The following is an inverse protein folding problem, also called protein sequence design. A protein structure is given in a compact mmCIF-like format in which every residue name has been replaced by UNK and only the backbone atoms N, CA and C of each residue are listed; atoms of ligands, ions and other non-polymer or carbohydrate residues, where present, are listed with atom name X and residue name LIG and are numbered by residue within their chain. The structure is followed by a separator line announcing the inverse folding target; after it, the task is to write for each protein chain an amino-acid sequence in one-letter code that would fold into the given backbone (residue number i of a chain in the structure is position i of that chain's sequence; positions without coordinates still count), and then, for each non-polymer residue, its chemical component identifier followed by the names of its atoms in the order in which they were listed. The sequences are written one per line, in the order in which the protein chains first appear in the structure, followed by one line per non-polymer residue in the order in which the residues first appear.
data_IF_730422649115
#
_entry.id   IF_730422649115
#
_cell.length_a   1.000
_cell.length_b   1.000
_cell.length_c   1.000
_cell.angle_alpha   90.00
_cell.angle_beta   90.00
_cell.angle_gamma   90.00
#
_symmetry.space_group_name_H-M   'P 1'
#
loop_
_entity.id
_entity.type
_entity.pdbx_description
1 polymer ?
#
# COMPACT_ATOMS: atom_id res chain seq x y z
N UNK A 1 -2.28 15.51 -10.69
CA UNK A 1 -3.37 14.72 -9.78
C UNK A 1 -2.14 13.17 -9.15
N UNK A 2 -1.77 13.69 -8.05
CA UNK A 2 -1.27 12.67 -6.77
C UNK A 2 -1.77 11.57 -6.10
N UNK A 3 -2.50 10.53 -6.45
CA UNK A 3 -2.52 9.35 -6.07
C UNK A 3 -1.87 8.75 -5.40
N UNK A 4 -2.27 8.07 -4.12
CA UNK A 4 -0.80 7.66 -3.12
C UNK A 4 -1.36 6.32 -3.14
N UNK A 5 -0.52 5.20 -3.76
CA UNK A 5 -0.51 4.11 -3.49
C UNK A 5 0.24 3.90 -1.25
N UNK A 6 -0.08 3.88 -0.94
CA UNK A 6 0.89 3.74 0.66
C UNK A 6 1.34 2.24 0.90
N UNK A 7 2.50 1.94 0.12
CA UNK A 7 3.40 0.85 0.73
C UNK A 7 4.00 1.52 1.92
N UNK A 8 3.10 0.69 3.54
CA UNK A 8 3.70 1.07 4.59
C UNK A 8 4.22 0.04 4.46
N UNK A 9 5.88 -0.26 4.92
CA UNK A 9 6.05 -1.50 5.64
C UNK A 9 6.50 -1.50 6.68
N UNK A 10 5.72 -1.80 7.73
CA UNK A 10 5.93 -2.08 9.00
C UNK A 10 7.30 -2.88 9.39
N UNK A 11 8.36 -2.60 9.19
CA UNK A 11 9.02 -3.25 10.03
C UNK A 11 9.41 -3.27 11.72
N UNK A 12 9.34 -4.18 12.04
CA UNK A 12 9.24 -4.23 14.01
C UNK A 12 10.83 -4.37 14.04
N UNK A 13 11.34 -3.42 15.11
CA UNK A 13 12.52 -3.63 14.92
C UNK A 13 12.79 -4.75 16.33
N UNK A 14 13.66 -5.37 15.90
CA UNK A 14 14.49 -6.26 17.01
C UNK A 14 15.53 -5.68 17.36
N UNK A 15 15.03 -5.73 19.06
CA UNK A 15 16.14 -4.96 19.83
C UNK A 15 17.21 -6.06 20.32
N UNK A 16 18.06 -5.76 19.72
CA UNK A 16 19.06 -6.69 19.76
C UNK A 16 20.50 -5.50 20.62
N UNK A 17 20.29 -5.96 22.27
CA UNK A 17 21.30 -4.84 23.36
C UNK A 17 22.60 -5.67 22.80
N UNK A 18 23.44 -4.78 22.09
CA UNK A 18 25.14 -5.01 22.31
C UNK A 18 25.46 -3.56 22.66
N UNK A 19 26.32 -4.11 23.89
CA UNK A 19 27.27 -3.06 24.49
C UNK A 19 28.36 -2.38 23.73
N UNK A 20 28.60 -0.79 24.34
CA UNK A 20 29.56 -0.22 24.84
C UNK A 20 30.96 -0.03 23.59
N UNK A 21 30.54 0.92 22.71
CA UNK A 21 31.93 1.53 21.98
C UNK A 21 31.78 3.33 22.19
N UNK A 22 32.90 3.86 22.23
CA UNK A 22 32.93 5.09 22.08
C UNK A 22 33.32 5.80 20.72
N UNK A 23 32.83 7.10 20.46
CA UNK A 23 32.98 7.49 19.29
C UNK A 23 34.26 8.41 18.83
N UNK A 24 34.56 7.88 18.04
CA UNK A 24 36.45 8.48 17.08
C UNK A 24 35.79 9.76 16.14
N UNK A 25 36.00 10.97 16.29
CA UNK A 25 35.92 12.15 15.36
C UNK A 25 36.11 11.96 14.01
N UNK A 26 35.81 12.39 12.80
CA UNK A 26 36.03 13.02 11.67
C UNK A 26 37.20 12.80 10.84
N UNK A 27 36.46 12.30 9.27
CA UNK A 27 37.38 13.25 8.54
C UNK A 27 36.21 12.70 6.82
N UNK A 28 36.04 14.32 6.16
CA UNK A 28 35.68 14.33 5.07
C UNK A 28 36.23 13.54 3.50
N UNK A 29 35.70 13.76 2.50
CA UNK A 29 34.32 13.28 1.84
C UNK A 29 35.34 12.52 0.58
N UNK A 30 35.03 11.26 0.20
CA UNK A 30 35.55 10.73 -1.42
C UNK A 30 34.27 10.17 -1.90
N UNK A 31 33.93 10.76 -2.74
CA UNK A 31 33.39 10.59 -4.02
C UNK A 31 33.54 9.15 -4.53
N UNK A 32 33.40 8.02 -4.28
CA UNK A 32 32.86 6.68 -4.55
C UNK A 32 31.52 6.01 -4.57
N UNK A 33 30.41 6.07 -5.43
CA UNK A 33 28.91 5.53 -5.09
C UNK A 33 28.98 4.74 -5.36
N UNK A 34 29.11 3.52 -4.30
CA UNK A 34 28.78 2.32 -3.60
C UNK A 34 27.94 2.57 -2.68
N UNK A 35 26.61 3.18 -3.06
CA UNK A 35 25.75 2.58 -1.65
C UNK A 35 25.53 1.27 -1.58
N UNK A 36 26.62 1.12 -0.38
CA UNK A 36 26.51 -0.02 0.43
C UNK A 36 25.35 0.16 1.52
N UNK A 37 23.93 -0.49 1.18
CA UNK A 37 22.61 -0.78 1.91
C UNK A 37 23.32 -1.66 2.59
N UNK A 38 23.47 -1.57 3.66
CA UNK A 38 23.79 -2.48 4.65
C UNK A 38 22.53 -3.17 5.24
N UNK A 39 22.09 -4.07 4.57
CA UNK A 39 21.14 -4.72 4.40
C UNK A 39 21.38 -5.90 5.86
N UNK A 40 21.12 -5.19 7.08
CA UNK A 40 21.28 -6.43 7.83
C UNK A 40 20.58 -7.74 7.73
N UNK A 41 21.47 -8.53 7.35
CA UNK A 41 20.69 -10.09 7.09
C UNK A 41 19.71 -10.63 8.42
N UNK A 42 18.20 -10.45 8.01
CA UNK A 42 17.20 -11.04 9.06
C UNK A 42 17.35 -12.33 9.51
N UNK A 43 17.86 -12.57 10.25
CA UNK A 43 18.52 -13.57 11.01
C UNK A 43 17.17 -13.99 12.25
N UNK A 44 16.14 -14.31 11.36
CA UNK A 44 14.81 -14.66 11.97
C UNK A 44 13.60 -15.08 10.75
N UNK A 45 12.32 -15.54 11.66
CA UNK A 45 11.23 -15.65 11.14
C UNK A 45 11.04 -15.16 9.83
N UNK A 46 10.54 -15.36 8.75
CA UNK A 46 10.02 -14.52 7.13
C UNK A 46 9.00 -13.77 7.65
N UNK A 47 8.74 -12.41 8.12
CA UNK A 47 7.89 -11.42 8.17
C UNK A 47 6.63 -11.03 7.53
N UNK A 48 5.35 -11.25 8.17
CA UNK A 48 3.99 -10.61 7.56
C UNK A 48 4.52 -9.36 7.27
N UNK A 49 4.00 -9.17 5.44
CA UNK A 49 3.65 -8.30 4.90
C UNK A 49 2.00 -7.81 4.71
N UNK A 50 1.94 -6.48 5.13
CA UNK A 50 0.50 -5.88 5.32
C UNK A 50 0.15 -4.69 4.06
N UNK A 51 -0.24 -4.96 3.19
CA UNK A 51 -0.50 -3.72 2.38
C UNK A 51 -2.15 -2.73 2.43
N UNK A 52 -1.93 -1.49 2.84
CA UNK A 52 -3.58 -0.97 2.41
C UNK A 52 -3.71 -0.06 1.90
N UNK A 53 -4.27 -0.04 0.58
CA UNK A 53 -4.62 0.47 -0.72
C UNK A 53 -6.23 0.89 -0.32
N UNK A 54 -5.95 2.30 -0.73
CA UNK A 54 -7.05 3.37 -0.76
C UNK A 54 -7.86 3.73 -2.02
N UNK A 55 -8.61 4.19 -2.44
CA UNK A 55 -9.08 4.30 -3.82
C UNK A 55 -9.22 5.69 -4.17
N UNK A 56 -9.04 6.34 -4.64
CA UNK A 56 -8.98 8.00 -5.04
C UNK A 56 -8.70 9.07 -3.61
N UNK A 57 -7.93 7.88 -2.72
CA UNK A 57 -7.26 9.24 -1.19
C UNK A 57 -5.85 10.14 -2.22
N UNK A 58 -6.41 10.96 -1.64
CA UNK A 58 -4.96 12.28 -1.78
C UNK A 58 -4.34 12.33 -0.85
N UNK A 59 -3.08 12.80 -1.48
CA UNK A 59 -1.61 12.84 -0.68
C UNK A 59 -1.91 14.70 0.81
N UNK A 60 -3.21 15.24 0.28
CA UNK A 60 -3.87 16.52 1.06
C UNK A 60 -4.53 16.10 1.85
N UNK A 61 -5.46 15.01 1.59
CA UNK A 61 -6.41 14.05 2.70
C UNK A 61 -5.46 13.79 4.26
N UNK A 62 -4.27 13.59 4.19
CA UNK A 62 -3.92 12.48 4.91
C UNK A 62 -2.89 13.59 5.98
N UNK A 63 -3.56 13.53 7.12
CA UNK A 63 -2.52 14.38 8.25
C UNK A 63 -1.13 13.98 8.06
N UNK A 64 -0.47 12.93 8.34
CA UNK A 64 0.90 13.17 8.06
C UNK A 64 1.24 13.66 6.87
N UNK A 65 0.74 14.07 5.98
CA UNK A 65 1.22 15.11 4.50
C UNK A 65 0.45 16.35 5.14
N UNK A 66 0.24 17.05 6.02
CA UNK A 66 -0.36 18.19 6.14
C UNK A 66 -2.08 18.17 6.03
N UNK A 67 -2.64 17.30 5.93
CA UNK A 67 -4.21 17.28 6.06
C UNK A 67 -4.70 18.18 6.60
N UNK A 68 -6.21 18.36 7.08
CA UNK A 68 -6.51 19.18 8.04
C UNK A 68 -8.16 18.88 7.92
N UNK A 69 -8.98 18.47 6.75
CA UNK A 69 -10.11 18.25 6.40
C UNK A 69 -10.82 16.74 7.10
N UNK A 70 -10.02 15.76 7.38
CA UNK A 70 -10.29 14.67 8.46
C UNK A 70 -9.09 14.47 9.41
N UNK A 71 -9.61 13.80 10.43
CA UNK A 71 -8.89 13.34 11.46
C UNK A 71 -8.00 11.91 11.18
N UNK A 72 -6.77 11.93 10.51
CA UNK A 72 -6.29 10.40 10.41
C UNK A 72 -5.54 9.80 11.26
N UNK A 73 -5.70 10.08 12.81
CA UNK A 73 -4.89 9.74 14.00
C UNK A 73 -4.52 8.09 13.51
N UNK A 74 -4.86 7.33 12.94
CA UNK A 74 -4.03 5.51 12.70
C UNK A 74 -2.89 5.99 12.12
N UNK A 75 -3.35 6.69 10.31
CA UNK A 75 -2.22 6.97 9.67
C UNK A 75 -1.25 7.66 10.08
N UNK A 76 -1.29 8.55 10.84
CA UNK A 76 -0.05 9.39 11.67
C UNK A 76 0.24 8.67 12.39
N UNK A 77 0.27 7.59 13.82
CA UNK A 77 0.69 6.69 14.40
C UNK A 77 1.98 6.11 13.59
N UNK A 78 1.07 5.63 12.24
CA UNK A 78 2.00 4.77 11.27
C UNK A 78 3.25 5.11 10.88
N UNK A 79 2.53 6.40 10.26
CA UNK A 79 3.68 6.85 10.19
C UNK A 79 4.91 7.93 10.87
N UNK A 80 4.54 8.16 12.23
CA UNK A 80 5.69 8.27 12.91
C UNK A 80 6.36 7.29 13.26
N UNK A 81 5.46 5.99 13.48
CA UNK A 81 6.86 4.49 14.01
C UNK A 81 7.59 4.01 12.73
N UNK A 82 7.23 4.77 11.41
CA UNK A 82 7.78 3.97 10.30
C UNK A 82 8.66 4.99 9.55
N UNK A 83 8.63 5.20 7.91
CA UNK A 83 8.61 5.96 6.98
C UNK A 83 7.60 6.58 6.14
N UNK A 84 7.43 7.68 5.58
CA UNK A 84 6.87 8.22 4.52
C UNK A 84 7.56 8.63 3.17
N UNK A 85 6.78 8.52 2.35
CA UNK A 85 7.12 9.01 1.07
C UNK A 85 6.51 10.32 0.68
N UNK A 86 7.50 11.33 0.48
CA UNK A 86 6.64 12.62 0.18
C UNK A 86 6.33 12.81 -1.44
N UNK A 87 7.37 12.05 -1.73
CA UNK A 87 7.72 12.19 -3.32
C UNK A 87 7.44 10.83 -4.07
N UNK A 88 5.98 9.96 -3.64
CA UNK A 88 5.49 9.03 -4.49
C UNK A 88 4.23 8.97 -5.26
N UNK A 89 4.45 8.25 -6.44
CA UNK A 89 3.86 8.92 -7.61
C UNK A 89 3.16 7.24 -8.04
N UNK A 90 1.90 7.51 -8.35
CA UNK A 90 1.13 6.46 -9.28
C UNK A 90 1.67 6.22 -11.19
N UNK A 91 1.66 5.11 -10.75
CA UNK A 91 2.11 4.77 -12.95
C UNK A 91 0.81 5.36 -14.07
N UNK A 92 -0.31 5.87 -13.38
CA UNK A 92 -1.47 6.28 -13.85
C UNK A 92 -2.03 6.72 -13.27
N UNK A 93 -2.89 7.57 -13.36
CA UNK A 93 -4.32 8.23 -12.64
C UNK A 93 -5.47 7.85 -12.71
N UNK A 94 -5.43 6.46 -12.93
CA UNK A 94 -6.73 5.68 -13.26
C UNK A 94 -6.29 4.27 -12.21
N UNK A 95 -7.46 3.83 -12.20
CA UNK A 95 -7.77 2.33 -11.26
C UNK A 95 -7.23 1.24 -11.34
N UNK A 96 -7.46 1.07 -13.01
CA UNK A 96 -7.24 -0.76 -13.86
C UNK A 96 -5.19 -0.72 -13.66
N UNK A 97 -4.78 0.55 -14.51
CA UNK A 97 -3.29 0.77 -14.85
C UNK A 97 -3.00 1.06 -13.72
N UNK A 98 -3.32 1.83 -12.70
CA UNK A 98 -2.53 1.90 -11.48
C UNK A 98 -2.52 0.54 -10.62
N UNK A 99 -3.71 -0.25 -10.39
CA UNK A 99 -3.44 -1.54 -9.65
C UNK A 99 -2.81 -2.71 -10.19
N UNK A 100 -2.87 -2.12 -12.14
CA UNK A 100 -2.08 -3.64 -12.71
C UNK A 100 -0.52 -3.15 -13.11
N UNK A 101 0.16 -2.03 -12.79
CA UNK A 101 1.05 -1.64 -12.28
C UNK A 101 2.04 -2.14 -11.35
N UNK A 102 1.46 -1.53 -9.72
CA UNK A 102 1.54 -2.25 -8.84
C UNK A 102 1.75 -3.70 -8.53
N UNK A 103 0.43 -4.33 -9.24
CA UNK A 103 0.84 -6.35 -9.41
C UNK A 103 1.74 -6.43 -10.11
N UNK A 104 2.01 -6.04 -11.12
CA UNK A 104 3.43 -6.63 -12.13
C UNK A 104 4.14 -6.02 -12.07
N UNK A 105 4.65 -4.91 -11.33
CA UNK A 105 6.12 -3.96 -11.44
C UNK A 105 5.89 -3.75 -12.72
N UNK A 106 5.45 -3.00 -13.81
CA UNK A 106 5.59 -2.51 -14.84
C UNK A 106 4.56 -1.76 -15.04
N UNK A 107 4.69 -0.61 -15.90
CA UNK A 107 4.55 0.72 -16.52
C UNK A 107 3.24 -0.05 -17.09
N UNK A 108 2.04 0.66 -17.36
CA UNK A 108 1.03 0.34 -17.92
C UNK A 108 0.91 -0.20 -19.20
N UNK A 109 1.77 0.42 -19.67
CA UNK A 109 2.14 0.58 -21.40
C UNK A 109 2.98 -1.34 -21.38
N UNK A 110 3.89 -1.09 -20.64
CA UNK A 110 4.21 -2.50 -20.66
C UNK A 110 3.44 -3.68 -20.55
N UNK A 111 2.71 -3.48 -19.48
CA UNK A 111 1.68 -4.36 -18.53
C UNK A 111 0.82 -4.74 -19.34
N UNK A 112 0.55 -3.81 -20.17
CA UNK A 112 -1.15 -3.69 -20.97
C UNK A 112 -2.02 -3.32 -20.68
N UNK A 113 -2.09 -3.28 -19.80
CA UNK A 113 -3.96 -2.44 -18.96
C UNK A 113 -3.54 -0.97 -18.86
N UNK A 114 -3.59 -0.28 -20.19
CA UNK A 114 -3.81 0.87 -20.68
C UNK A 114 -5.28 1.79 -19.94
N UNK A 115 -6.43 1.05 -19.95
CA UNK A 115 -7.57 2.09 -19.98
C UNK A 115 -8.18 1.48 -18.59
N UNK A 116 -9.11 2.22 -18.02
CA UNK A 116 -9.53 1.82 -16.79
C UNK A 116 -10.35 0.32 -16.25
N UNK A 117 -10.61 0.28 -17.65
CA UNK A 117 -10.93 -1.64 -17.30
C UNK A 117 -10.21 -2.63 -17.71
N UNK A 118 -9.08 -2.46 -18.27
CA UNK A 118 -8.27 -3.14 -18.77
C UNK A 118 -7.21 -4.29 -18.10
N UNK A 119 -6.90 -5.15 -18.50
CA UNK A 119 -6.41 -6.54 -17.67
C UNK A 119 -4.39 -6.14 -18.23
N UNK A 120 -4.24 -6.77 -17.45
CA UNK A 120 -2.39 -6.87 -17.61
C UNK A 120 -2.77 -7.96 -18.49
N UNK A 121 -1.58 -8.42 -19.74
CA UNK A 121 -1.15 -9.14 -20.38
C UNK A 121 -1.40 -10.43 -19.46
N UNK A 122 -2.25 -11.76 -20.14
CA UNK A 122 -2.01 -12.87 -19.18
C UNK A 122 -0.81 -13.55 -18.43
N UNK A 123 -0.17 -14.02 -19.14
CA UNK A 123 1.16 -14.04 -19.26
C UNK A 123 2.03 -13.61 -18.13
N UNK A 124 2.08 -12.52 -18.01
CA UNK A 124 2.87 -12.03 -16.80
C UNK A 124 2.87 -12.82 -15.63
N UNK A 125 3.60 -12.41 -15.29
CA UNK A 125 4.22 -13.03 -13.63
C UNK A 125 3.44 -11.97 -12.91
N UNK A 126 2.56 -12.02 -11.99
CA UNK A 126 1.95 -11.20 -10.83
C UNK A 126 2.53 -11.30 -9.31
N UNK A 127 2.17 -10.09 -8.51
CA UNK A 127 2.64 -10.01 -7.44
C UNK A 127 2.68 -11.38 -6.59
N UNK A 128 1.23 -12.10 -6.23
CA UNK A 128 1.23 -13.15 -5.52
C UNK A 128 2.09 -14.69 -5.84
N UNK A 129 2.07 -14.76 -7.53
CA UNK A 129 3.19 -15.81 -7.38
C UNK A 129 4.58 -15.97 -6.95
N UNK A 130 5.33 -14.41 -6.94
CA UNK A 130 6.56 -13.95 -6.04
C UNK A 130 6.37 -14.21 -4.58
N UNK A 131 5.21 -14.22 -4.04
CA UNK A 131 4.69 -14.00 -2.90
C UNK A 131 4.92 -15.84 -2.01
N UNK A 132 4.17 -16.87 -3.12
CA UNK A 132 4.00 -18.07 -3.24
C UNK A 132 5.34 -18.80 -3.47
N UNK A 133 6.10 -18.42 -4.19
CA UNK A 133 7.64 -19.12 -4.55
C UNK A 133 8.21 -19.06 -3.28
N UNK A 134 8.37 -18.08 -3.03
CA UNK A 134 9.26 -17.39 -1.46
C UNK A 134 8.70 -18.15 -0.21
N UNK A 135 7.29 -19.07 -0.31
CA UNK A 135 6.79 -20.01 0.46
C UNK A 135 5.54 -18.83 1.79
N UNK A 136 5.14 -17.60 0.84
CA UNK A 136 4.07 -17.27 2.04
C UNK A 136 2.80 -17.15 1.28
N UNK A 137 1.58 -17.08 2.09
CA UNK A 137 0.02 -17.25 1.53
C UNK A 137 -0.03 -15.75 1.32
N UNK A 138 -0.64 -15.57 -0.01
CA UNK A 138 -0.78 -13.95 -0.38
C UNK A 138 -2.43 -14.40 -0.38
N UNK A 139 -2.97 -13.13 0.01
CA UNK A 139 -4.44 -13.11 0.24
C UNK A 139 -4.83 -11.28 0.08
N UNK A 140 -6.23 -11.42 -0.70
CA UNK A 140 -6.73 -9.91 -1.01
C UNK A 140 -8.12 -10.18 -0.57
N UNK A 141 -8.01 -8.75 0.09
CA UNK A 141 -9.24 -8.44 0.43
C UNK A 141 -9.98 -7.52 0.20
N UNK A 142 -11.02 -6.89 -0.50
CA UNK A 142 -11.53 -5.88 -0.97
C UNK A 142 -10.75 -5.42 -2.24
N UNK A 143 -11.02 -3.92 -2.80
CA UNK A 143 -10.23 -3.36 -3.82
C UNK A 143 -8.82 -3.58 -4.11
N UNK A 144 -8.33 -4.59 -4.32
CA UNK A 144 -6.85 -4.37 -4.47
C UNK A 144 -6.69 -4.47 -5.85
N UNK A 145 -7.25 -5.26 -7.15
CA UNK A 145 -6.94 -5.31 -8.41
C UNK A 145 -8.29 -4.22 -8.65
N UNK A 146 -8.88 -4.31 -10.04
CA UNK A 146 -9.67 -3.45 -10.18
C UNK A 146 -10.80 -4.35 -9.81
N UNK A 147 -11.87 -4.56 -9.39
CA UNK A 147 -12.98 -5.10 -8.98
C UNK A 147 -12.84 -6.93 -8.56
N UNK A 148 -13.88 -7.52 -9.42
CA UNK A 148 -14.07 -9.03 -9.36
C UNK A 148 -12.09 -9.20 -10.67
N UNK A 149 -11.46 -8.20 -11.42
CA UNK A 149 -10.42 -8.86 -11.65
C UNK A 149 -9.34 -9.48 -10.94
N UNK A 150 -9.05 -9.31 -9.66
CA UNK A 150 -8.44 -9.99 -8.59
C UNK A 150 -8.06 -11.44 -8.82
N UNK A 151 -9.54 -12.22 -9.25
CA UNK A 151 -9.52 -13.72 -9.55
C UNK A 151 -8.43 -13.74 -10.68
N UNK A 152 -8.30 -13.31 -11.23
CA UNK A 152 -6.66 -13.26 -12.33
C UNK A 152 -5.59 -13.26 -11.91
N UNK A 153 -5.18 -12.30 -10.87
CA UNK A 153 -3.99 -12.48 -10.10
C UNK A 153 -3.45 -13.66 -9.29
N UNK A 154 -3.98 -14.59 -9.48
CA UNK A 154 -3.49 -15.64 -8.72
C UNK A 154 -3.33 -15.71 -7.00
N UNK A 155 -4.08 -14.73 -6.74
CA UNK A 155 -4.08 -15.14 -5.08
C UNK A 155 -4.59 -15.85 -3.85
N UNK A 156 -4.19 -17.01 -3.14
CA UNK A 156 -4.71 -17.83 -2.70
C UNK A 156 -5.92 -17.80 -1.68
N UNK A 157 -6.32 -16.76 -1.43
CA UNK A 157 -7.38 -15.95 -0.79
C UNK A 157 -8.06 -14.61 -1.38
N UNK A 158 -9.01 -14.15 -2.03
CA UNK A 158 -9.49 -13.46 -2.92
C UNK A 158 -11.06 -12.94 -2.22
N UNK A 159 -11.13 -11.72 -1.91
CA UNK A 159 -12.60 -12.02 -0.88
C UNK A 159 -13.03 -9.97 -1.20
N UNK A 160 -14.21 -9.62 -0.87
CA UNK A 160 -15.35 -8.18 -0.93
C UNK A 160 -14.55 -7.82 -2.02
N UNK A 161 -14.49 -7.84 -3.35
CA UNK A 161 -13.70 -7.37 -4.12
C UNK A 161 -14.61 -6.27 -5.45
N UNK A 162 -15.78 -6.43 -5.03
CA UNK A 162 -17.45 -6.25 -5.29
C UNK A 162 -16.99 -4.37 -5.43
N UNK A 163 -18.17 -3.59 -6.11
CA UNK A 163 -17.74 -2.20 -6.54
C UNK A 163 -18.79 -1.86 -5.06
N UNK A 164 -18.30 -1.05 -4.05
CA UNK A 164 -19.03 -0.21 -2.66
C UNK A 164 -19.33 -1.19 -2.13
N UNK A 165 -18.56 -2.23 -1.86
CA UNK A 165 -18.32 -3.34 -0.68
C UNK A 165 -17.53 -2.64 0.43
N UNK A 166 -18.39 -2.15 1.54
CA UNK A 166 -18.14 -1.47 2.54
C UNK A 166 -17.41 -1.81 3.95
N UNK A 167 -16.99 -3.43 3.66
CA UNK A 167 -16.71 -4.12 5.23
C UNK A 167 -15.26 -4.26 4.65
N UNK A 168 -14.53 -4.26 3.69
CA UNK A 168 -13.33 -5.08 3.68
C UNK A 168 -12.34 -4.88 4.34
N UNK A 169 -11.93 -3.69 5.49
CA UNK A 169 -11.40 -4.53 6.52
C UNK A 169 -11.98 -4.83 7.89
N UNK A 170 -13.01 -4.60 7.89
CA UNK A 170 -13.61 -5.92 9.29
C UNK A 170 -13.47 -6.82 8.85
N UNK A 171 -13.88 -7.40 7.62
CA UNK A 171 -13.77 -8.77 6.62
C UNK A 171 -12.01 -8.94 6.91
N UNK A 172 -11.13 -7.75 6.74
CA UNK A 172 -9.72 -8.81 6.59
C UNK A 172 -9.59 -8.71 8.29
N UNK A 173 -9.83 -8.18 9.12
CA UNK A 173 -9.99 -8.63 10.60
C UNK A 173 -10.38 -10.22 10.79
N UNK A 174 -11.25 -10.37 10.56
CA UNK A 174 -12.40 -11.56 10.68
C UNK A 174 -11.43 -12.27 10.04
N UNK A 175 -11.19 -12.46 8.92
CA UNK A 175 -10.28 -13.32 7.64
C UNK A 175 -9.10 -13.89 8.54
N UNK A 176 -7.72 -12.67 9.15
CA UNK A 176 -7.04 -12.83 10.10
C UNK A 176 -7.28 -13.58 11.41
N UNK A 177 -8.54 -13.38 11.94
CA UNK A 177 -8.63 -14.31 13.25
C UNK A 177 -9.10 -15.86 12.67
N UNK A 178 -9.52 -16.01 11.72
CA UNK A 178 -9.83 -17.50 11.39
C UNK A 178 -8.85 -17.92 10.59
N UNK A 179 -7.75 -17.63 9.93
CA UNK A 179 -6.86 -17.92 9.28
C UNK A 179 -6.25 -18.94 10.27
N UNK A 180 -6.02 -20.24 9.73
CA UNK A 180 -4.90 -21.24 9.95
C UNK A 180 -4.14 -21.91 9.30
N UNK A 181 -3.47 -21.12 7.98
CA UNK A 181 -2.46 -21.17 7.69
C UNK A 181 -0.99 -21.21 8.33
N UNK A 182 0.46 -21.64 8.35
CA UNK A 182 1.50 -20.93 9.27
C UNK A 182 2.42 -20.18 8.67
N UNK A 183 2.41 -20.06 7.21
CA UNK A 183 2.89 -19.76 6.27
C UNK A 183 2.90 -18.30 6.46
N UNK A 184 4.35 -17.86 6.33
CA UNK A 184 4.31 -16.08 6.18
C UNK A 184 2.97 -15.50 5.24
N UNK A 185 2.82 -14.47 5.88
CA UNK A 185 1.39 -13.64 4.92
C UNK A 185 2.22 -12.57 4.70
N UNK A 186 1.48 -12.26 3.20
CA UNK A 186 1.31 -11.51 2.37
C UNK A 186 -0.05 -10.74 2.42
N UNK A 187 -0.53 -9.57 3.12
CA UNK A 187 -1.92 -9.10 3.14
C UNK A 187 -2.49 -8.45 2.28
N UNK A 188 -2.83 -7.92 1.49
CA UNK A 188 -3.58 -6.84 0.81
C UNK A 188 -4.84 -6.49 1.16
N UNK A 189 -5.20 -5.10 1.40
CA UNK A 189 -6.45 -5.13 1.80
C UNK A 189 -7.05 -3.49 1.10
N UNK A 190 -7.87 -3.84 0.30
CA UNK A 190 -8.09 -2.68 -0.68
C UNK A 190 -9.35 -1.87 -0.06
N UNK A 191 -9.37 -1.15 0.26
CA UNK A 191 -10.79 -0.24 0.87
C UNK A 191 -11.33 0.77 -0.95
N UNK A 192 -12.97 1.08 -0.94
CA UNK A 192 -13.37 1.75 -1.83
C UNK A 192 -13.28 3.10 -1.43
N UNK A 193 -12.85 3.62 -0.12
CA UNK A 193 -13.17 4.77 0.57
C UNK A 193 -11.96 5.49 0.09
N UNK A 194 -11.76 6.83 -0.31
CA UNK A 194 -13.05 7.88 -0.50
C UNK A 194 -13.76 7.88 -2.23
N UNK A 195 -13.77 7.00 -2.36
CA UNK A 195 -14.12 6.83 -3.98
C UNK A 195 -15.98 6.75 -3.62
N UNK A 196 -16.04 7.57 -4.68
CA UNK A 196 -17.67 7.62 -5.13
C UNK A 196 -18.28 6.92 -5.56
N UNK A 197 -19.87 6.79 -5.18
CA UNK A 197 -20.34 7.88 -4.29
C UNK A 197 -20.17 7.93 -2.86
N UNK A 198 -20.00 9.27 -1.97
CA UNK A 198 -19.84 9.69 -0.82
C UNK A 198 -21.64 9.22 0.18
N UNK A 199 -21.21 9.10 1.17
CA UNK A 199 -22.53 9.34 1.88
C UNK A 199 -23.11 10.78 2.39
N UNK A 200 -24.00 10.58 2.09
CA UNK A 200 -24.96 12.11 2.42
C UNK A 200 -24.77 12.83 3.55
N UNK A 201 -24.45 12.15 4.46
CA UNK A 201 -23.57 12.92 5.17
C UNK A 201 -22.19 12.81 5.52
N UNK A 202 -21.30 14.01 5.24
CA UNK A 202 -20.06 13.74 5.57
C UNK A 202 -19.87 13.73 6.95
N UNK A 203 -18.33 13.20 7.43
CA UNK A 203 -17.98 13.66 8.99
C UNK A 203 -16.92 15.00 9.14
N UNK A 204 -16.60 15.23 7.57
CA UNK A 204 -15.62 16.17 7.19
C UNK A 204 -16.49 18.33 7.04
N UNK A 205 -15.67 18.74 7.83
CA UNK A 205 -15.84 20.17 7.73
C UNK A 205 -15.21 20.44 5.78
N UNK A 206 -16.21 21.70 5.35
CA UNK A 206 -15.72 22.13 4.13
C UNK A 206 -14.69 23.91 4.53
N UNK A 207 -14.25 23.67 5.76
CA UNK A 207 -13.95 24.64 6.36
C UNK A 207 -12.24 24.93 5.57
N UNK A 208 -11.95 25.72 4.71
CA UNK A 208 -10.54 25.59 4.40
C UNK A 208 -10.04 24.98 3.08
N UNK A 209 -11.02 24.68 2.32
CA UNK A 209 -10.88 23.47 1.20
C UNK A 209 -10.36 25.18 0.44
N UNK A 210 -9.19 24.59 -0.56
CA UNK A 210 -8.83 25.42 -2.17
C UNK A 210 -10.03 25.90 -2.68
N UNK A 211 -10.25 27.02 -2.96
CA UNK A 211 -11.42 27.28 -3.94
C UNK A 211 -11.07 27.13 -5.42
N UNK A 212 -10.54 26.16 -5.96
CA UNK A 212 -10.12 25.40 -6.91
C UNK A 212 -9.73 23.85 -6.37
N UNK A 213 -10.14 23.35 -6.01
CA UNK A 213 -10.63 21.74 -5.53
C UNK A 213 -11.48 21.55 -6.44
N UNK A 214 -11.50 20.53 -7.46
CA UNK A 214 -12.27 20.80 -8.58
C UNK A 214 -13.39 19.94 -7.85
N UNK A 215 -13.43 19.36 -6.80
CA UNK A 215 -14.39 18.35 -6.17
C UNK A 215 -15.35 19.17 -5.03
N UNK A 216 -15.15 20.58 -5.08
CA UNK A 216 -16.39 21.42 -4.31
C UNK A 216 -17.21 21.30 -5.18
N UNK A 217 -18.94 21.34 -4.78
CA UNK A 217 -19.78 21.65 -5.87
C UNK A 217 -20.11 22.91 -6.28
#
# INVERSE_FOLDING_TARGET
MRVLVSLILALAPAISLAAGGQPDAAAPPGADGQRRAVATPITGAKPNIVVFLADDLSFTDCAPFGGKSVATPNMDRVAKAGMSLNNAFVASPSCAPSRAALLTGLYPILNGAMLNHARPRAELKKWPAYFQELGYEAAAIGKVAHYAQVKEYGFDHASHFKYHEDVCVAEAVRWLENRKSQKPLCLMVGTNWPHVPWPKQGIASNDGLPPNLVDTP
#
